data_IF_468421594174
#
_entry.id   IF_468421594174
#
_cell.length_a   1.000
_cell.length_b   1.000
_cell.length_c   1.000
_cell.angle_alpha   90.00
_cell.angle_beta   90.00
_cell.angle_gamma   90.00
#
_symmetry.space_group_name_H-M   'P 1'
#
loop_
_entity.id
_entity.type
_entity.pdbx_description
1 polymer ?
#
# COMPACT_ATOMS: atom_id res chain seq x y z
N UNK A 1 -20.95 2.67 -1.19
CA UNK A 1 -20.37 1.71 -1.86
C UNK A 1 -18.62 1.77 -2.93
N UNK A 2 -18.70 3.26 -3.49
CA UNK A 2 -17.43 3.46 -4.12
C UNK A 2 -16.77 3.61 -3.11
N UNK A 3 -16.76 4.41 -2.15
CA UNK A 3 -15.91 4.98 -0.79
C UNK A 3 -15.36 3.85 -0.39
N UNK A 4 -16.09 2.30 0.02
CA UNK A 4 -15.02 1.36 0.26
C UNK A 4 -14.37 0.81 -0.92
N UNK A 5 -14.59 0.50 -1.98
CA UNK A 5 -13.63 0.26 -2.99
C UNK A 5 -12.72 1.27 -3.50
N UNK A 6 -12.66 2.44 -2.94
CA UNK A 6 -11.44 3.49 -3.42
C UNK A 6 -10.61 3.47 -2.04
N UNK A 7 -11.10 3.33 -0.79
CA UNK A 7 -9.82 2.96 0.31
C UNK A 7 -9.21 1.31 0.09
N UNK A 8 -10.17 0.16 -0.47
CA UNK A 8 -9.59 -1.12 -0.49
C UNK A 8 -8.58 -1.02 -1.72
N UNK A 9 -8.58 -0.35 -2.67
CA UNK A 9 -7.63 -0.44 -4.02
C UNK A 9 -6.25 -0.20 -3.61
N UNK A 10 -5.97 0.99 -2.49
CA UNK A 10 -4.41 1.09 -2.10
C UNK A 10 -4.04 0.19 -0.94
N UNK A 11 -4.90 -0.68 -0.49
CA UNK A 11 -4.49 -1.54 0.37
C UNK A 11 -4.45 -2.69 -0.18
N UNK A 12 -5.04 -3.42 -1.26
CA UNK A 12 -5.20 -4.40 -1.78
C UNK A 12 -3.63 -4.55 -3.11
N UNK A 13 -3.29 -3.38 -3.33
CA UNK A 13 -2.30 -3.20 -4.28
C UNK A 13 -0.89 -2.71 -4.10
N UNK A 14 -1.14 -2.18 -2.73
CA UNK A 14 0.53 -2.09 -2.02
C UNK A 14 0.83 -3.03 -0.81
N UNK A 15 0.13 -3.51 -0.48
CA UNK A 15 0.28 -4.63 0.79
C UNK A 15 1.68 -5.52 0.60
N UNK A 16 1.95 -5.36 1.51
CA UNK A 16 3.47 -6.52 1.64
C UNK A 16 3.20 -7.58 2.95
N UNK A 17 2.89 -8.84 2.99
CA UNK A 17 2.96 -9.77 4.20
C UNK A 17 4.35 -9.78 5.12
N UNK A 18 4.42 -10.24 6.19
CA UNK A 18 5.50 -10.28 6.88
C UNK A 18 6.35 -11.53 5.86
N UNK A 19 5.87 -12.93 5.27
CA UNK A 19 7.03 -13.65 4.45
C UNK A 19 7.25 -13.05 3.81
N UNK A 20 6.98 -12.10 2.92
CA UNK A 20 7.15 -11.54 1.86
C UNK A 20 8.23 -10.40 2.31
N UNK A 21 8.08 -9.90 3.27
CA UNK A 21 9.39 -8.79 3.66
C UNK A 21 10.34 -9.39 4.77
N UNK A 22 10.39 -10.71 5.38
CA UNK A 22 11.65 -11.73 5.61
C UNK A 22 12.59 -12.19 4.01
N UNK A 23 11.52 -12.29 3.35
CA UNK A 23 12.45 -13.34 1.98
C UNK A 23 12.97 -11.37 1.14
N UNK A 24 12.58 -10.07 1.18
CA UNK A 24 12.96 -9.42 0.74
C UNK A 24 14.15 -8.42 1.60
N UNK A 25 14.08 -8.87 3.04
CA UNK A 25 14.80 -8.28 3.78
C UNK A 25 16.56 -9.54 3.69
N UNK A 26 16.33 -10.99 3.61
CA UNK A 26 17.35 -11.46 3.39
C UNK A 26 17.85 -11.77 2.18
N UNK A 27 17.08 -11.24 0.97
CA UNK A 27 17.81 -11.36 -0.35
C UNK A 27 18.52 -9.97 -0.27
N UNK A 28 18.26 -8.92 0.15
CA UNK A 28 19.30 -7.47 0.32
C UNK A 28 20.40 -7.80 1.05
N UNK A 29 20.20 -8.73 1.95
CA UNK A 29 21.28 -8.78 2.33
C UNK A 29 22.64 -10.09 1.85
N UNK A 30 21.89 -10.78 1.33
CA UNK A 30 22.58 -12.07 0.68
C UNK A 30 22.96 -12.03 -0.90
N UNK A 31 22.45 -10.49 -1.09
CA UNK A 31 22.60 -10.07 -2.81
C UNK A 31 24.24 -10.07 -3.05
N UNK A 32 24.79 -10.45 -4.17
CA UNK A 32 26.48 -10.27 -4.36
C UNK A 32 26.74 -9.05 -4.66
N UNK A 33 25.46 -8.42 -5.29
CA UNK A 33 25.45 -7.02 -5.99
C UNK A 33 24.28 -6.26 -5.88
N UNK A 34 24.34 -5.15 -5.40
CA UNK A 34 23.15 -4.52 -4.74
C UNK A 34 23.55 -2.91 -5.83
N UNK A 35 24.54 -2.49 -5.69
CA UNK A 35 24.58 -1.16 -6.33
C UNK A 35 24.12 -0.12 -5.69
N UNK A 36 23.38 0.30 -6.61
CA UNK A 36 22.41 1.77 -6.54
C UNK A 36 21.05 1.46 -6.98
N UNK A 37 20.10 0.41 -6.24
CA UNK A 37 19.07 -0.32 -6.46
C UNK A 37 17.42 -0.12 -5.93
N UNK A 38 16.83 0.49 -6.19
CA UNK A 38 15.46 0.82 -6.48
C UNK A 38 14.31 -0.73 -6.12
N UNK A 39 13.74 -0.96 -5.00
CA UNK A 39 12.69 -2.04 -5.52
C UNK A 39 11.65 -2.04 -4.49
N UNK A 40 10.61 -2.00 -4.82
CA UNK A 40 9.59 -2.22 -4.44
C UNK A 40 8.97 -3.40 -3.07
N UNK A 41 8.93 -2.94 -2.12
CA UNK A 41 8.84 -3.73 -1.38
C UNK A 41 7.10 -3.86 -1.22
N UNK A 42 6.58 -4.72 -2.08
CA UNK A 42 4.93 -4.88 -2.32
C UNK A 42 5.15 -6.82 -2.71
N UNK A 43 3.80 -7.51 -1.95
CA UNK A 43 3.69 -8.90 -2.20
C UNK A 43 3.12 -9.37 -3.32
N UNK A 44 3.27 -10.10 -4.22
CA UNK A 44 2.00 -10.72 -5.67
C UNK A 44 1.14 -10.35 -5.76
N UNK A 45 0.39 -9.39 -5.43
CA UNK A 45 -0.88 -8.65 -5.71
C UNK A 45 -1.31 -8.74 -6.74
N UNK A 46 -2.39 -8.95 -6.98
CA UNK A 46 -3.05 -9.02 -8.34
C UNK A 46 -3.41 -7.77 -8.89
N UNK A 47 -3.74 -6.84 -7.76
CA UNK A 47 -4.21 -5.29 -7.78
C UNK A 47 -2.50 -4.46 -7.83
N UNK A 48 -1.39 -4.99 -7.60
CA UNK A 48 -0.13 -4.14 -7.96
C UNK A 48 0.00 -3.59 -9.08
N UNK A 49 0.46 -2.10 -8.64
CA UNK A 49 0.74 -1.17 -9.47
C UNK A 49 2.21 -0.46 -10.09
N UNK A 50 3.07 -1.70 -9.70
CA UNK A 50 4.57 -1.52 -9.81
C UNK A 50 5.01 -2.58 -9.96
N UNK A 51 6.31 -2.46 -10.52
CA UNK A 51 7.15 -3.22 -11.32
C UNK A 51 8.66 -3.12 -10.87
N UNK A 52 8.88 -4.76 -10.42
CA UNK A 52 10.75 -4.59 -9.91
C UNK A 52 11.26 -5.61 -10.76
N UNK A 53 11.22 -5.37 -12.23
CA UNK A 53 11.72 -6.06 -13.41
C UNK A 53 13.62 -5.31 -13.03
N UNK A 54 13.48 -4.08 -13.02
CA UNK A 54 14.72 -3.81 -13.01
C UNK A 54 15.55 -3.63 -11.93
N UNK A 55 15.02 -4.44 -10.48
CA UNK A 55 15.42 -4.51 -9.64
C UNK A 55 15.97 -6.42 -9.40
N UNK A 56 15.52 -6.95 -10.49
CA UNK A 56 15.43 -8.39 -10.30
C UNK A 56 16.48 -9.12 -9.62
N UNK A 57 18.09 -8.83 -10.39
CA UNK A 57 18.90 -9.10 -9.60
C UNK A 57 19.43 -9.39 -8.43
N UNK A 58 18.50 -8.34 -7.38
CA UNK A 58 18.26 -9.21 -6.06
C UNK A 58 17.19 -10.29 -5.39
N UNK A 59 16.57 -10.95 -5.95
CA UNK A 59 16.21 -12.26 -6.36
C UNK A 59 14.96 -12.21 -5.36
N UNK A 60 14.79 -11.16 -5.20
CA UNK A 60 13.15 -10.79 -4.52
C UNK A 60 11.96 -11.89 -5.23
N UNK A 61 11.43 -12.74 -5.05
CA UNK A 61 10.24 -13.03 -5.24
C UNK A 61 8.72 -13.40 -4.54
N UNK A 62 8.08 -11.99 -4.62
CA UNK A 62 7.16 -12.08 -3.33
C UNK A 62 6.10 -13.54 -4.14
N UNK A 63 5.44 -14.10 -3.10
CA UNK A 63 4.42 -14.68 -3.08
C UNK A 63 3.07 -14.93 -2.21
N UNK A 64 3.30 -13.93 -1.73
CA UNK A 64 1.81 -13.55 -0.83
C UNK A 64 0.28 -12.31 -1.95
N UNK A 65 -0.33 -12.59 -1.23
CA UNK A 65 -1.43 -11.93 -2.56
C UNK A 65 -2.39 -11.44 -1.24
N UNK A 66 -2.73 -9.94 -1.32
CA UNK A 66 -3.92 -9.70 -0.57
C UNK A 66 -4.94 -9.89 -1.20
N UNK A 67 -5.52 -10.22 -2.59
CA UNK A 67 -6.74 -10.72 -2.56
C UNK A 67 -7.32 -11.72 -1.67
N UNK A 68 -6.67 -12.51 -1.24
CA UNK A 68 -7.23 -13.04 0.09
C UNK A 68 -7.92 -12.44 1.08
N UNK A 69 -7.84 -11.48 1.32
CA UNK A 69 -8.09 -10.34 2.40
C UNK A 69 -9.75 -9.54 1.29
N UNK A 70 -9.84 -9.53 0.26
CA UNK A 70 -10.48 -8.31 -0.51
C UNK A 70 -11.91 -8.56 -0.32
N UNK A 71 -12.45 -9.47 0.36
CA UNK A 71 -13.65 -9.74 0.80
C UNK A 71 -13.99 -9.36 2.02
N UNK A 72 -12.87 -9.46 3.12
CA UNK A 72 -12.87 -8.75 4.40
C UNK A 72 -12.79 -7.40 4.08
N UNK A 73 -12.24 -6.79 4.07
CA UNK A 73 -11.62 -5.22 3.17
C UNK A 73 -12.55 -4.34 2.33
N UNK A 74 -13.59 -5.35 1.51
CA UNK A 74 -14.91 -4.69 1.00
C UNK A 74 -16.07 -4.93 1.84
N UNK A 75 -15.88 -5.71 2.54
CA UNK A 75 -16.91 -5.74 4.04
C UNK A 75 -16.86 -4.56 5.11
N UNK A 76 -15.93 -4.17 5.41
CA UNK A 76 -15.08 -3.23 6.37
C UNK A 76 -15.48 -1.67 6.08
N UNK A 77 -16.51 -1.05 6.77
CA UNK A 77 -16.15 0.56 6.10
C UNK A 77 -15.17 1.18 6.75
N UNK A 78 -13.98 1.05 5.57
CA UNK A 78 -12.53 1.82 6.29
C UNK A 78 -12.46 3.34 5.97
N UNK A 79 -13.55 3.88 6.20
CA UNK A 79 -13.49 5.39 5.80
C UNK A 79 -13.83 6.12 4.63
N UNK A 80 -13.22 7.62 4.33
CA UNK A 80 -14.17 7.78 3.39
C UNK A 80 -13.43 7.66 1.87
N UNK A 81 -14.25 8.50 1.13
CA UNK A 81 -13.94 8.45 -0.78
C UNK A 81 -12.84 9.10 -0.74
N UNK A 82 -11.83 8.37 -1.48
CA UNK A 82 -10.68 9.06 -1.79
C UNK A 82 -10.59 9.57 -3.23
N UNK A 83 -10.29 10.64 -3.20
CA UNK A 83 -10.80 11.38 -4.46
C UNK A 83 -9.90 10.42 -6.00
N UNK A 84 -10.64 10.74 -7.30
CA UNK A 84 -9.61 9.83 -8.30
C UNK A 84 -7.96 10.20 -8.34
N UNK A 85 -7.69 11.70 -8.11
CA UNK A 85 -6.37 11.72 -8.02
C UNK A 85 -5.94 10.32 -7.22
N UNK A 86 -6.32 10.87 -5.77
CA UNK A 86 -5.22 9.41 -4.60
C UNK A 86 -5.80 8.35 -5.27
N UNK A 87 -6.79 7.36 -6.72
CA UNK A 87 -6.47 6.31 -6.89
C UNK A 87 -5.79 6.16 -7.70
N UNK A 88 -5.09 7.47 -9.03
CA UNK A 88 -4.14 7.33 -9.64
C UNK A 88 -2.41 7.61 -9.57
N UNK A 89 -2.49 7.87 -8.23
CA UNK A 89 -1.04 8.34 -7.77
C UNK A 89 -0.88 7.06 -6.78
N UNK A 90 0.55 6.66 -6.44
CA UNK A 90 0.89 5.80 -5.27
C UNK A 90 0.70 6.43 -4.35
N UNK A 91 0.86 7.99 -4.10
CA UNK A 91 0.68 8.53 -3.14
C UNK A 91 -1.00 8.50 -2.01
N UNK A 92 -1.85 8.11 -3.24
CA UNK A 92 -2.95 7.82 -2.14
C UNK A 92 -4.24 8.89 -1.85
N UNK A 93 -4.69 9.03 -0.70
CA UNK A 93 -5.00 9.97 -0.08
C UNK A 93 -4.31 11.37 0.39
N UNK A 94 -2.84 11.09 0.36
CA UNK A 94 -1.93 12.28 0.75
C UNK A 94 -1.75 13.42 -0.14
N UNK A 95 -2.06 12.64 -1.67
CA UNK A 95 -1.57 13.33 -2.76
C UNK A 95 -2.69 14.07 -2.99
N UNK A 96 -3.91 13.80 -2.05
CA UNK A 96 -5.07 14.91 -2.15
C UNK A 96 -5.39 15.88 -0.88
N UNK A 97 -4.55 15.47 -0.49
CA UNK A 97 -4.77 16.89 1.17
C UNK A 97 -3.86 18.20 1.13
N UNK A 98 -4.89 18.93 1.47
CA UNK A 98 -4.54 19.87 1.19
C UNK A 98 -3.00 20.67 2.15
N UNK A 99 -2.72 21.05 2.10
CA UNK A 99 -1.42 21.63 2.85
C UNK A 99 -1.55 22.00 4.12
N UNK A 100 -0.91 21.80 5.05
CA UNK A 100 -1.64 21.75 6.87
C UNK A 100 -2.58 20.88 6.87
N UNK A 101 -3.27 20.34 6.39
CA UNK A 101 -3.93 19.55 6.58
C UNK A 101 -3.62 18.06 7.01
N UNK A 102 -3.70 17.33 8.13
CA UNK A 102 -3.52 16.27 8.65
C UNK A 102 -4.38 14.66 7.63
N UNK A 103 -3.58 14.10 6.52
CA UNK A 103 -3.87 13.21 6.23
C UNK A 103 -4.95 12.10 6.90
N UNK A 104 -4.17 11.66 8.01
CA UNK A 104 -4.95 10.83 9.00
C UNK A 104 -6.09 11.33 9.47
N UNK A 105 -6.50 12.51 9.90
CA UNK A 105 -7.71 13.47 9.98
C UNK A 105 -8.54 13.21 9.08
N UNK A 106 -8.48 13.48 7.99
CA UNK A 106 -9.14 13.12 6.72
C UNK A 106 -9.46 12.14 6.48
N UNK A 107 -9.13 10.89 6.88
CA UNK A 107 -9.31 9.52 6.34
C UNK A 107 -10.02 9.22 8.02
N UNK A 108 -9.81 9.53 8.89
CA UNK A 108 -10.57 9.28 10.15
C UNK A 108 -10.11 8.51 11.03
N UNK A 109 -8.64 7.91 10.55
CA UNK A 109 -8.02 7.19 11.32
C UNK A 109 -7.36 7.65 13.09
N UNK A 110 -7.47 9.06 13.20
CA UNK A 110 -7.21 9.55 14.31
C UNK A 110 -8.28 10.23 14.85
N UNK A 111 -8.87 9.95 15.92
CA UNK A 111 -10.02 10.50 16.52
C UNK A 111 -8.87 12.21 17.41
N UNK A 112 -9.28 12.84 17.06
CA UNK A 112 -9.10 13.98 17.72
C UNK A 112 -10.14 14.02 18.82
N UNK A 113 -9.14 13.88 20.01
CA UNK A 113 -9.69 14.36 21.44
C UNK A 113 -10.80 15.18 21.86
N UNK A 114 -10.39 16.48 21.18
CA UNK A 114 -11.19 17.19 21.27
C UNK A 114 -12.37 17.77 19.97
N UNK A 115 -12.44 16.83 19.33
CA UNK A 115 -13.87 16.60 18.96
C UNK A 115 -14.71 15.35 19.52
N UNK A 116 -15.80 16.22 20.14
CA UNK A 116 -16.24 15.28 21.00
C UNK A 116 -17.92 14.70 20.18
N UNK A 117 -17.92 13.31 19.45
CA UNK A 117 -18.57 13.35 19.08
C UNK A 117 -20.27 13.58 19.56
#
# INVERSE_FOLDING_TARGET
VTGVQTCALPILSSWLSYNDLIQLVIKSIETSYAGFTTLYGVSNNDRKNVDNTDASHIGFLPKDNAEIYAETIFKSDLGDEMSDVGNQCHGGAFVSTELGVSPMKKMNIIHDPKIKK
#
